data_IF_271074496782
#
_entry.id   IF_271074496782
#
_cell.length_a   1.000
_cell.length_b   1.000
_cell.length_c   1.000
_cell.angle_alpha   90.00
_cell.angle_beta   90.00
_cell.angle_gamma   90.00
#
_symmetry.space_group_name_H-M   'P 1'
#
loop_
_entity.id
_entity.type
_entity.pdbx_description
1 polymer ?
#
# COMPACT_ATOMS: atom_id res chain seq x y z
N UNK A 1 31.26 -8.61 38.15
CA UNK A 1 29.80 -8.16 37.32
C UNK A 1 30.12 -8.49 35.74
N UNK A 2 29.37 -8.93 35.28
CA UNK A 2 29.50 -9.00 33.50
C UNK A 2 28.25 -8.25 33.03
N UNK A 3 29.42 -7.54 31.90
CA UNK A 3 28.49 -6.21 31.33
C UNK A 3 27.78 -7.08 30.18
N UNK A 4 26.49 -7.01 30.17
CA UNK A 4 25.29 -7.62 29.47
C UNK A 4 26.02 -7.14 27.57
N UNK A 5 26.31 -7.48 27.16
CA UNK A 5 26.59 -7.56 25.45
C UNK A 5 25.08 -7.40 24.98
N UNK A 6 24.99 -6.38 24.37
CA UNK A 6 23.86 -6.12 23.70
C UNK A 6 23.17 -6.62 21.99
N UNK A 7 22.19 -7.62 22.09
CA UNK A 7 22.32 -8.38 20.78
C UNK A 7 22.58 -7.47 19.86
N UNK A 8 23.78 -8.53 19.17
CA UNK A 8 23.53 -8.06 17.45
C UNK A 8 22.73 -8.42 16.26
N UNK A 9 22.01 -7.35 16.01
CA UNK A 9 21.49 -7.25 14.99
C UNK A 9 21.88 -7.90 13.84
N UNK A 10 20.92 -9.11 13.62
CA UNK A 10 21.06 -9.67 11.95
C UNK A 10 21.35 -9.08 10.96
N UNK A 11 22.02 -9.01 10.30
CA UNK A 11 22.71 -8.21 9.28
C UNK A 11 21.79 -9.00 8.04
N UNK A 12 20.66 -9.42 7.55
CA UNK A 12 20.32 -10.09 6.29
C UNK A 12 20.96 -9.61 5.28
N UNK A 13 22.68 -10.21 5.14
CA UNK A 13 23.27 -10.19 3.86
C UNK A 13 22.13 -10.22 2.43
N UNK A 14 21.94 -9.76 1.42
CA UNK A 14 20.78 -9.91 0.55
C UNK A 14 21.82 -9.37 -0.70
N UNK A 15 21.98 -10.65 -1.52
CA UNK A 15 23.11 -11.07 -3.26
C UNK A 15 23.52 -9.54 -3.75
N UNK A 16 24.86 -9.36 -3.91
CA UNK A 16 25.73 -8.54 -4.43
C UNK A 16 25.74 -7.35 -5.40
N UNK A 17 24.51 -7.70 -5.93
CA UNK A 17 24.25 -7.55 -7.59
C UNK A 17 23.16 -6.05 -7.59
N UNK A 18 22.70 -5.61 -6.51
CA UNK A 18 21.31 -4.84 -6.75
C UNK A 18 22.37 -4.07 -6.03
N UNK A 19 22.59 -2.31 -7.01
CA UNK A 19 23.07 -1.38 -6.41
C UNK A 19 22.66 -0.92 -5.20
N UNK A 20 23.73 -0.06 -4.64
CA UNK A 20 23.30 0.14 -2.91
C UNK A 20 22.36 1.07 -3.44
N UNK A 21 21.18 1.30 -1.78
CA UNK A 21 20.72 2.19 -2.31
C UNK A 21 20.85 3.13 -0.42
N UNK A 22 21.07 4.16 -0.47
CA UNK A 22 21.19 5.06 1.08
C UNK A 22 19.81 4.79 0.97
N UNK A 23 19.16 4.95 2.40
CA UNK A 23 18.05 5.20 2.87
C UNK A 23 17.68 6.41 3.78
N UNK A 24 16.93 7.24 3.97
CA UNK A 24 16.71 8.25 5.14
C UNK A 24 15.33 8.28 5.36
N UNK A 25 14.62 8.44 6.99
CA UNK A 25 13.38 8.52 7.17
C UNK A 25 13.22 10.09 7.88
N UNK A 26 12.06 10.63 6.95
CA UNK A 26 11.81 12.13 7.62
C UNK A 26 9.97 12.42 8.24
N UNK A 27 9.67 12.60 9.33
CA UNK A 27 8.52 13.25 9.83
C UNK A 27 8.27 14.08 8.53
N UNK A 28 6.64 14.29 8.47
CA UNK A 28 6.43 15.02 7.55
C UNK A 28 5.16 16.15 8.51
N UNK A 29 5.17 15.73 9.86
CA UNK A 29 4.71 16.38 10.29
C UNK A 29 5.05 16.86 12.03
N UNK A 30 5.68 17.81 11.88
CA UNK A 30 6.55 18.75 12.85
C UNK A 30 6.32 18.29 14.25
N UNK A 31 4.83 18.04 14.95
CA UNK A 31 3.97 18.20 16.13
C UNK A 31 3.97 16.90 16.34
N UNK A 32 3.85 15.87 15.98
CA UNK A 32 2.99 14.26 15.56
C UNK A 32 4.16 13.33 15.47
N UNK A 33 4.79 12.68 16.30
CA UNK A 33 5.93 12.48 15.87
C UNK A 33 5.55 11.02 15.40
N UNK A 34 3.87 10.52 15.43
CA UNK A 34 3.90 9.31 14.41
C UNK A 34 4.12 8.29 13.91
N UNK A 35 4.91 7.62 14.02
CA UNK A 35 5.79 6.82 12.84
C UNK A 35 5.26 6.40 11.53
N UNK A 36 3.73 6.26 11.66
CA UNK A 36 3.27 6.22 10.38
C UNK A 36 2.51 7.77 9.86
N UNK A 37 3.02 8.86 10.19
CA UNK A 37 3.49 10.45 9.35
C UNK A 37 4.58 10.53 9.23
N UNK A 38 5.36 9.60 8.70
CA UNK A 38 6.71 9.49 8.28
C UNK A 38 7.06 9.09 7.08
N UNK A 39 7.90 9.79 6.21
CA UNK A 39 8.42 8.41 4.86
C UNK A 39 9.65 7.98 4.75
N UNK A 40 9.97 7.38 3.81
CA UNK A 40 11.36 6.60 3.78
C UNK A 40 11.82 6.54 2.41
N UNK A 41 13.13 7.67 2.11
CA UNK A 41 13.40 8.20 0.68
C UNK A 41 14.54 6.83 0.51
N UNK A 42 14.34 6.41 -0.30
CA UNK A 42 15.38 5.26 -0.74
C UNK A 42 15.98 5.83 -2.39
N UNK A 43 17.52 6.68 -2.06
CA UNK A 43 17.88 6.99 -2.81
C UNK A 43 19.44 6.04 -4.06
N UNK A 44 19.26 5.80 -5.02
CA UNK A 44 20.33 5.19 -5.69
C UNK A 44 21.78 5.81 -5.67
N UNK A 45 22.90 5.09 -5.54
CA UNK A 45 24.15 5.17 -5.84
C UNK A 45 24.21 6.42 -6.92
N UNK A 46 23.45 5.86 -7.61
CA UNK A 46 23.59 6.79 -8.95
C UNK A 46 22.25 6.73 -9.82
N UNK A 47 21.61 8.28 -9.14
CA UNK A 47 20.78 8.71 -9.42
C UNK A 47 21.02 9.33 -10.95
N UNK A 48 19.12 8.46 -11.67
CA UNK A 48 19.87 9.13 -12.92
C UNK A 48 18.88 10.16 -12.86
N UNK A 49 19.02 11.82 -13.52
CA UNK A 49 18.23 12.65 -14.09
C UNK A 49 17.03 12.53 -14.76
N UNK A 50 16.76 11.69 -15.49
CA UNK A 50 15.62 11.80 -16.46
C UNK A 50 15.10 10.65 -16.31
N UNK A 51 14.94 9.51 -14.95
CA UNK A 51 13.92 8.84 -14.85
C UNK A 51 13.42 9.80 -13.30
N UNK A 52 12.06 9.26 -13.24
CA UNK A 52 10.77 10.02 -12.06
C UNK A 52 11.16 9.55 -11.09
N UNK A 53 11.14 10.29 -9.92
CA UNK A 53 10.91 10.51 -8.55
C UNK A 53 9.38 9.21 -8.05
N UNK A 54 9.51 8.11 -7.84
CA UNK A 54 8.15 7.46 -7.48
C UNK A 54 8.09 8.00 -5.99
N UNK A 55 6.79 8.08 -5.95
CA UNK A 55 6.18 7.97 -4.13
C UNK A 55 5.65 7.23 -4.11
N UNK A 56 5.80 6.59 -3.34
CA UNK A 56 5.06 4.33 -3.34
C UNK A 56 4.29 4.66 -1.87
N UNK A 57 2.79 4.17 -2.37
CA UNK A 57 2.34 4.06 -0.28
C UNK A 57 2.31 2.72 -0.46
N UNK A 58 2.60 2.92 0.73
CA UNK A 58 2.75 0.88 1.04
C UNK A 58 1.95 0.43 1.60
N UNK A 59 1.52 -0.56 0.97
CA UNK A 59 0.39 -1.74 1.47
C UNK A 59 0.96 -1.89 2.90
N UNK A 60 -0.46 -2.64 3.68
CA UNK A 60 -0.48 -3.40 5.26
C UNK A 60 -1.60 -3.77 5.95
N UNK A 61 -2.55 -3.95 4.54
CA UNK A 61 -3.91 -4.91 4.30
C UNK A 61 -4.66 -3.91 5.53
N UNK A 62 -4.33 -2.50 5.05
CA UNK A 62 -4.61 -1.12 5.75
C UNK A 62 -4.62 -1.04 7.76
N UNK A 63 -4.40 -1.84 8.35
CA UNK A 63 -3.81 -2.26 9.56
C UNK A 63 -2.71 -1.51 9.76
N UNK A 64 -2.25 -0.46 8.85
CA UNK A 64 -1.42 0.56 9.31
C UNK A 64 0.06 -0.40 9.59
N UNK A 65 1.45 0.92 10.05
CA UNK A 65 2.51 0.82 10.18
C UNK A 65 2.55 1.21 11.12
N UNK A 66 1.74 0.78 12.07
CA UNK A 66 2.74 1.03 13.98
C UNK A 66 4.10 0.19 14.07
N UNK A 67 4.74 1.09 14.70
CA UNK A 67 6.17 0.68 14.70
C UNK A 67 6.52 -0.81 15.11
N UNK A 68 5.91 -1.22 15.85
CA UNK A 68 5.99 -2.77 16.33
C UNK A 68 5.64 -3.69 15.57
N UNK A 69 4.39 -3.60 14.85
CA UNK A 69 3.74 -4.55 13.84
C UNK A 69 5.19 -4.17 12.34
N UNK A 70 5.30 -2.49 12.16
CA UNK A 70 6.35 -2.53 11.14
C UNK A 70 7.57 -2.89 11.41
N UNK A 71 7.79 -3.05 12.62
CA UNK A 71 9.63 -4.13 13.04
C UNK A 71 9.71 -5.32 12.51
N UNK A 72 8.12 -6.33 12.29
CA UNK A 72 8.32 -7.32 12.09
C UNK A 72 8.05 -7.80 10.29
N UNK A 73 7.64 -6.61 9.56
CA UNK A 73 7.31 -6.87 8.58
C UNK A 73 8.19 -5.66 8.17
N UNK A 74 9.16 -5.05 8.53
CA UNK A 74 9.89 -3.77 7.68
C UNK A 74 10.74 -4.23 6.79
N UNK A 75 11.46 -5.42 6.84
CA UNK A 75 11.75 -5.99 5.38
C UNK A 75 10.98 -6.04 4.16
N UNK A 76 9.79 -6.54 4.41
CA UNK A 76 8.89 -6.78 3.10
C UNK A 76 8.78 -5.12 2.85
N UNK A 77 8.13 -4.24 3.59
CA UNK A 77 7.87 -2.82 3.17
C UNK A 77 9.21 -2.40 2.58
N UNK A 78 10.51 -2.41 3.35
CA UNK A 78 11.77 -2.53 2.20
C UNK A 78 12.12 -2.79 0.98
N UNK A 79 11.46 -4.01 0.52
CA UNK A 79 11.65 -4.83 -1.13
C UNK A 79 11.77 -3.62 -1.81
N UNK A 80 9.99 -3.24 -1.84
CA UNK A 80 9.33 -2.41 -2.86
C UNK A 80 9.97 -1.00 -3.45
N UNK A 81 10.79 -0.22 -2.47
CA UNK A 81 11.54 0.97 -2.77
C UNK A 81 12.73 0.48 -3.03
N UNK A 82 13.14 -0.41 -2.55
CA UNK A 82 14.90 -0.81 -3.08
C UNK A 82 14.39 -1.11 -3.96
N UNK A 83 14.09 -2.02 -4.59
CA UNK A 83 13.63 -2.46 -5.81
C UNK A 83 13.55 -1.49 -7.04
N UNK A 84 12.32 -0.68 -6.63
CA UNK A 84 12.54 0.91 -7.65
C UNK A 84 13.89 1.59 -7.65
N UNK A 85 14.37 1.73 -6.45
CA UNK A 85 15.46 2.39 -5.96
C UNK A 85 16.75 1.61 -7.08
N UNK A 86 17.10 0.45 -7.08
CA UNK A 86 17.74 -0.14 -8.01
C UNK A 86 17.59 -0.22 -9.49
N UNK A 87 16.71 0.70 -9.88
CA UNK A 87 16.95 0.70 -11.09
C UNK A 87 17.14 1.93 -11.49
N UNK A 88 17.72 3.32 -10.61
CA UNK A 88 18.30 4.55 -10.39
C UNK A 88 17.10 5.51 -10.70
N UNK A 89 16.26 5.33 -10.12
CA UNK A 89 14.88 6.08 -9.65
C UNK A 89 15.04 6.37 -8.21
N UNK A 90 14.81 7.39 -7.99
CA UNK A 90 14.23 7.69 -6.16
C UNK A 90 13.03 7.35 -5.65
N UNK A 91 12.86 6.53 -5.00
CA UNK A 91 11.58 6.24 -4.19
C UNK A 91 11.83 6.88 -3.10
N UNK A 92 10.63 7.11 -2.80
CA UNK A 92 9.84 7.53 -1.43
C UNK A 92 8.42 7.27 -1.05
N UNK A 93 8.68 6.50 0.00
CA UNK A 93 7.78 5.36 0.48
C UNK A 93 7.40 6.48 1.37
N UNK A 94 5.47 6.36 1.45
CA UNK A 94 4.89 6.69 1.97
C UNK A 94 4.41 6.09 3.30
N UNK A 95 3.91 6.14 4.37
CA UNK A 95 3.03 5.78 5.11
C UNK A 95 2.39 6.42 5.36
N UNK A 96 1.10 5.48 6.72
CA UNK A 96 0.04 5.96 6.39
C UNK A 96 -0.72 5.12 7.98
N UNK A 97 -1.70 5.89 8.47
CA UNK A 97 -2.49 5.13 9.83
C UNK A 97 -2.99 3.76 9.57
N UNK A 98 -3.47 3.04 10.32
CA UNK A 98 -4.20 1.84 10.11
C UNK A 98 -5.60 2.00 10.76
N UNK A 99 -6.29 1.60 10.34
CA UNK A 99 -7.48 0.69 10.62
C UNK A 99 -7.32 -0.08 11.80
N UNK A 100 -6.65 -0.71 11.91
CA UNK A 100 -6.62 -2.03 12.84
C UNK A 100 -8.10 -3.18 12.78
N UNK A 101 -8.15 -4.10 12.93
CA UNK A 101 -9.01 -5.14 12.76
C UNK A 101 -10.01 -4.88 13.75
N UNK A 102 -11.62 -4.48 13.08
CA UNK A 102 -12.79 -4.61 14.00
C UNK A 102 -13.22 -6.04 14.45
N UNK A 103 -12.62 -6.58 15.72
CA UNK A 103 -12.64 -7.74 15.98
C UNK A 103 -13.76 -7.66 16.95
N UNK A 104 -15.27 -8.17 16.03
CA UNK A 104 -16.52 -8.34 17.16
C UNK A 104 -16.16 -8.60 18.43
N UNK A 105 -16.85 -8.55 19.46
CA UNK A 105 -16.89 -9.04 20.44
C UNK A 105 -16.92 -10.53 20.62
N UNK A 106 -17.70 -11.11 19.74
CA UNK A 106 -18.29 -12.54 19.63
C UNK A 106 -16.91 -13.34 19.01
N UNK A 107 -15.77 -12.67 18.12
CA UNK A 107 -15.06 -13.48 17.60
C UNK A 107 -13.57 -13.33 19.13
N UNK A 108 -13.75 -12.32 19.68
CA UNK A 108 -12.74 -12.55 20.79
C UNK A 108 -13.44 -13.71 21.46
N UNK A 109 -14.21 -13.69 21.69
CA UNK A 109 -14.67 -14.59 22.88
C UNK A 109 -15.15 -16.04 21.76
N UNK A 110 -14.99 -16.28 20.20
CA UNK A 110 -14.32 -17.60 20.06
C UNK A 110 -13.13 -18.00 20.19
N UNK A 111 -12.03 -16.98 19.79
CA UNK A 111 -10.63 -17.40 20.04
C UNK A 111 -10.46 -17.43 21.53
N UNK A 112 -10.87 -16.72 22.33
CA UNK A 112 -10.68 -16.95 23.71
C UNK A 112 -11.59 -18.41 24.13
N UNK A 113 -12.72 -18.90 23.89
CA UNK A 113 -13.12 -20.28 24.08
C UNK A 113 -12.18 -21.09 23.44
N UNK A 114 -11.93 -21.24 21.95
CA UNK A 114 -10.80 -21.84 21.39
C UNK A 114 -9.54 -22.11 22.58
N UNK A 115 -9.10 -20.84 22.37
CA UNK A 115 -7.43 -21.07 23.67
C UNK A 115 -8.23 -21.64 24.96
N UNK A 116 -9.67 -21.80 25.23
CA UNK A 116 -9.51 -22.55 26.39
C UNK A 116 -10.11 -23.96 26.48
N UNK A 117 -10.47 -23.96 25.53
CA UNK A 117 -10.23 -25.53 24.93
C UNK A 117 -9.14 -26.26 25.04
N UNK A 118 -8.07 -25.74 24.70
CA UNK A 118 -6.53 -26.00 24.73
C UNK A 118 -5.38 -25.68 25.63
N UNK A 119 -6.76 -25.53 26.88
CA UNK A 119 -5.88 -24.92 28.06
C UNK A 119 -6.25 -25.92 29.20
N UNK A 120 -5.35 -25.95 29.97
CA UNK A 120 -5.23 -27.12 30.83
C UNK A 120 -6.19 -26.68 32.23
N UNK A 121 -6.43 -25.12 32.32
CA UNK A 121 -6.84 -24.35 33.23
C UNK A 121 -8.06 -23.14 32.41
N UNK A 122 -9.11 -22.72 33.27
CA UNK A 122 -10.54 -21.77 32.76
C UNK A 122 -9.87 -20.44 33.21
N UNK A 123 -8.56 -20.80 34.44
CA UNK A 123 -7.92 -19.24 34.65
C UNK A 123 -7.18 -18.85 33.87
N UNK A 124 -6.63 -20.14 33.01
CA UNK A 124 -5.15 -19.62 32.22
C UNK A 124 -6.26 -18.98 30.73
N UNK A 125 -7.28 -19.44 30.46
CA UNK A 125 -7.82 -19.65 28.83
C UNK A 125 -8.52 -17.90 29.53
N UNK A 126 -9.07 -17.77 30.47
CA UNK A 126 -9.51 -16.34 30.54
C UNK A 126 -8.64 -15.38 30.69
N UNK A 127 -7.30 -15.62 31.78
CA UNK A 127 -6.55 -14.47 31.47
C UNK A 127 -5.89 -14.50 30.26
N UNK A 128 -5.27 -15.57 29.38
CA UNK A 128 -4.83 -14.98 27.94
C UNK A 128 -5.85 -14.56 27.00
N UNK A 129 -7.13 -14.85 26.85
CA UNK A 129 -8.36 -14.13 26.57
C UNK A 129 -8.48 -12.38 26.80
N UNK A 130 -8.24 -12.40 27.79
CA UNK A 130 -8.31 -11.17 28.42
C UNK A 130 -7.08 -10.28 27.80
N UNK A 131 -5.84 -10.90 28.04
CA UNK A 131 -4.66 -10.02 27.75
C UNK A 131 -4.72 -9.99 26.18
N UNK A 132 -5.47 -11.03 25.17
CA UNK A 132 -5.68 -10.71 24.10
C UNK A 132 -6.70 -10.04 23.39
N UNK A 133 -7.57 -9.82 24.58
CA UNK A 133 -8.38 -8.66 24.02
C UNK A 133 -8.18 -7.31 24.53
N UNK A 134 -7.15 -6.82 26.02
CA UNK A 134 -6.72 -6.17 25.90
C UNK A 134 -5.57 -5.26 25.15
N UNK A 135 -4.96 -6.29 24.74
CA UNK A 135 -3.56 -5.77 23.80
C UNK A 135 -4.14 -5.57 22.67
N UNK A 136 -5.31 -6.55 22.05
CA UNK A 136 -6.27 -5.79 20.43
C UNK A 136 -6.71 -4.52 20.75
N UNK A 137 -7.42 -3.92 21.59
CA UNK A 137 -8.10 -3.12 22.19
C UNK A 137 -7.18 -1.30 22.29
N UNK A 138 -5.63 -1.85 23.19
CA UNK A 138 -4.77 -1.49 22.89
C UNK A 138 -4.32 -0.82 21.27
N UNK A 139 -4.00 -1.70 20.45
CA UNK A 139 -3.27 -1.85 19.45
C UNK A 139 -4.56 -1.06 18.61
N UNK A 140 -5.58 -1.08 18.68
CA UNK A 140 -7.05 -0.22 18.10
C UNK A 140 -7.07 1.17 18.40
N UNK A 141 -6.35 1.46 19.94
CA UNK A 141 -6.78 3.13 20.34
C UNK A 141 -5.48 3.98 19.73
N UNK A 142 -6.15 4.84 18.16
CA UNK A 142 -5.77 5.19 17.24
C UNK A 142 -5.84 4.88 15.57
N UNK A 143 -7.11 3.88 15.80
CA UNK A 143 -6.96 3.54 14.81
C UNK A 143 -7.47 4.53 13.52
N UNK A 144 -7.22 4.62 12.51
CA UNK A 144 -7.71 5.71 11.20
C UNK A 144 -8.96 5.46 10.80
N UNK A 145 -9.21 6.05 10.22
CA UNK A 145 -10.55 6.00 8.89
C UNK A 145 -9.80 5.72 7.84
N UNK A 146 -11.19 4.87 7.04
CA UNK A 146 -10.14 5.46 5.33
C UNK A 146 -9.92 6.56 5.10
N UNK A 147 -10.71 7.69 5.07
CA UNK A 147 -10.25 8.83 5.03
C UNK A 147 -9.08 9.04 5.64
N UNK A 148 -8.41 9.30 7.05
CA UNK A 148 -7.36 9.80 8.02
C UNK A 148 -6.30 9.02 6.95
N UNK A 149 -6.47 8.05 6.55
CA UNK A 149 -5.50 7.18 6.06
C UNK A 149 -4.85 7.87 4.40
N UNK A 150 -5.92 8.51 3.75
CA UNK A 150 -5.92 9.29 2.07
C UNK A 150 -5.23 10.56 2.78
N UNK A 151 -6.08 11.17 3.74
CA UNK A 151 -5.21 12.33 4.07
C UNK A 151 -3.55 12.83 4.57
N UNK A 152 -3.22 11.30 5.39
CA UNK A 152 -1.79 11.06 5.86
C UNK A 152 -1.58 11.02 4.31
N UNK A 153 -1.97 10.16 3.45
CA UNK A 153 -0.89 10.00 1.99
C UNK A 153 -1.03 11.40 1.56
N UNK A 154 -1.99 12.45 1.74
CA UNK A 154 -2.03 13.72 0.64
C UNK A 154 -1.25 14.73 1.69
N UNK A 155 -1.03 14.55 3.26
CA UNK A 155 -0.05 15.76 3.79
C UNK A 155 1.42 15.38 3.04
N UNK A 156 1.61 13.94 3.27
CA UNK A 156 2.88 13.10 2.79
C UNK A 156 3.01 14.37 1.87
N UNK A 157 2.33 13.71 0.33
CA UNK A 157 2.51 14.10 -0.98
C UNK A 157 2.66 16.09 -1.03
N UNK A 158 1.98 16.54 -0.43
CA UNK A 158 2.11 17.98 -0.24
C UNK A 158 4.06 18.34 0.27
N UNK A 159 4.19 17.61 1.56
CA UNK A 159 5.46 17.94 2.56
C UNK A 159 6.35 17.37 1.48
N UNK A 160 6.55 16.39 0.73
CA UNK A 160 7.34 16.06 -0.21
C UNK A 160 7.31 17.25 -1.76
N UNK A 161 6.16 17.68 -2.02
CA UNK A 161 6.70 19.03 -2.87
C UNK A 161 7.62 20.38 -2.42
N UNK A 162 7.24 20.42 -1.24
CA UNK A 162 7.95 21.66 -0.17
C UNK A 162 9.17 21.02 0.07
N UNK A 163 9.59 19.52 -0.13
CA UNK A 163 10.95 19.47 0.07
C UNK A 163 12.04 19.44 -1.14
N UNK A 164 13.38 19.14 -0.50
CA UNK A 164 14.17 18.85 -1.65
C UNK A 164 14.46 18.18 -2.45
N UNK A 165 13.40 16.95 -2.21
CA UNK A 165 13.25 15.48 -3.11
C UNK A 165 12.86 16.38 -4.60
N UNK A 166 13.31 16.14 -6.12
CA UNK A 166 13.30 16.38 -7.34
C UNK A 166 11.69 16.03 -7.49
N UNK A 167 11.04 16.42 -7.82
CA UNK A 167 9.54 16.58 -7.96
C UNK A 167 9.68 17.00 -9.60
N UNK A 168 10.04 17.32 -10.23
CA UNK A 168 9.91 17.61 -11.68
C UNK A 168 9.67 16.33 -12.86
N UNK A 169 9.85 15.24 -12.47
CA UNK A 169 8.90 13.98 -13.13
C UNK A 169 8.32 13.27 -11.78
N UNK A 170 7.17 13.06 -11.08
CA UNK A 170 7.11 12.29 -10.35
C UNK A 170 5.81 11.00 -10.91
N UNK A 171 5.89 10.20 -10.52
CA UNK A 171 5.55 8.59 -10.69
C UNK A 171 4.23 8.50 -9.18
N UNK A 172 3.09 8.47 -8.72
CA UNK A 172 2.39 8.12 -7.79
C UNK A 172 2.25 6.96 -7.57
N UNK A 173 2.77 5.99 -6.60
CA UNK A 173 2.54 4.63 -6.51
C UNK A 173 1.69 4.21 -5.86
N UNK A 174 1.74 2.96 -5.83
CA UNK A 174 1.12 1.90 -4.56
C UNK A 174 1.01 0.23 -4.37
N UNK A 175 1.27 0.06 -3.49
CA UNK A 175 1.60 -1.21 -3.40
C UNK A 175 -0.17 -2.21 -2.32
N UNK A 176 -0.42 -3.20 -3.14
CA UNK A 176 -1.28 -3.76 -2.10
C UNK A 176 -2.60 -2.72 -1.68
N UNK A 177 -2.92 -2.63 -0.40
CA UNK A 177 -4.14 -1.82 0.21
C UNK A 177 -3.22 -0.03 0.25
N UNK A 178 -2.13 0.04 -0.08
CA UNK A 178 -1.74 1.33 -0.37
C UNK A 178 -1.70 1.69 -1.53
N UNK A 179 -1.64 0.99 -2.80
CA UNK A 179 -2.49 1.12 -3.94
C UNK A 179 -3.86 1.41 -3.85
N UNK A 180 -4.59 0.48 -2.91
CA UNK A 180 -6.41 1.32 -2.51
C UNK A 180 -6.11 2.84 -2.13
N UNK A 181 -5.60 3.11 -1.13
CA UNK A 181 -5.39 4.50 -0.95
C UNK A 181 -5.15 5.36 -1.38
N UNK A 182 -4.67 5.41 -2.38
CA UNK A 182 -3.47 5.91 -2.87
C UNK A 182 -4.93 6.45 -4.33
N UNK A 183 -5.42 5.43 -4.80
CA UNK A 183 -6.20 5.57 -5.72
C UNK A 183 -7.69 5.75 -5.69
N UNK A 184 -8.04 5.51 -4.41
CA UNK A 184 -9.01 6.02 -3.70
C UNK A 184 -8.92 7.27 -3.12
N UNK A 185 -7.73 7.77 -2.91
CA UNK A 185 -7.49 9.60 -2.92
C UNK A 185 -7.02 10.46 -4.29
N UNK A 186 -7.21 9.98 -5.26
CA UNK A 186 -6.88 10.30 -6.51
C UNK A 186 -8.73 10.36 -7.00
N UNK A 187 -9.53 10.13 -6.38
CA UNK A 187 -10.51 10.35 -6.82
C UNK A 187 -11.64 10.96 -5.38
N UNK A 188 -10.68 11.92 -4.97
CA UNK A 188 -11.37 12.85 -3.78
C UNK A 188 -10.53 14.64 -3.56
N UNK A 189 -11.22 14.70 -4.70
CA UNK A 189 -10.53 16.22 -5.42
C UNK A 189 -10.53 16.94 -3.87
N UNK A 190 -11.55 16.87 -2.62
CA UNK A 190 -11.65 17.45 -1.44
C UNK A 190 -10.99 17.56 -0.24
N UNK A 191 -10.13 16.18 -0.06
CA UNK A 191 -9.38 15.58 0.30
C UNK A 191 -8.30 16.54 0.08
N UNK A 192 -7.85 16.43 -1.60
CA UNK A 192 -6.39 16.93 -2.44
C UNK A 192 -6.32 18.68 -1.97
N UNK A 193 -7.44 19.23 -2.19
CA UNK A 193 -7.21 20.43 -2.28
C UNK A 193 -7.61 20.67 -0.33
N UNK A 194 -8.21 20.24 0.58
CA UNK A 194 -8.11 20.44 1.85
C UNK A 194 -6.35 20.15 2.24
N UNK A 195 -5.40 19.47 1.47
CA UNK A 195 -4.07 19.54 1.47
C UNK A 195 -3.37 20.30 0.60
N UNK A 196 -3.44 21.62 -0.11
CA UNK A 196 -2.76 22.45 -1.05
C UNK A 196 -2.33 21.49 -2.31
N UNK A 197 -3.67 20.44 -2.21
CA UNK A 197 -2.60 19.61 -3.45
C UNK A 197 -3.78 20.03 -5.04
N UNK A 198 -3.73 20.06 -6.19
CA UNK A 198 -4.12 20.56 -7.06
C UNK A 198 -5.13 19.15 -7.39
N UNK A 199 -6.62 19.80 -7.41
CA UNK A 199 -7.78 19.07 -7.90
C UNK A 199 -7.70 18.01 -9.42
N UNK A 200 -6.29 18.44 -10.20
CA UNK A 200 -6.37 18.11 -11.33
C UNK A 200 -4.99 16.84 -11.01
N UNK A 201 -5.39 15.67 -11.17
CA UNK A 201 -4.52 14.96 -11.04
C UNK A 201 -3.06 14.99 -12.44
N UNK A 202 -3.25 15.04 -13.51
CA UNK A 202 -2.97 15.34 -14.64
C UNK A 202 -1.40 16.56 -13.83
N UNK A 203 -1.64 17.50 -12.90
CA UNK A 203 -0.72 18.41 -12.33
C UNK A 203 0.10 18.14 -11.19
N UNK A 204 -0.37 17.08 -10.48
CA UNK A 204 0.34 15.95 -9.48
C UNK A 204 1.18 15.05 -9.79
N UNK A 205 0.67 14.53 -10.63
CA UNK A 205 1.63 13.48 -11.49
C UNK A 205 1.82 13.06 -13.19
N UNK A 206 2.82 12.71 -13.17
CA UNK A 206 3.38 11.97 -14.66
C UNK A 206 2.46 10.84 -14.86
N UNK A 207 2.37 10.43 -13.72
CA UNK A 207 2.00 8.74 -13.92
C UNK A 207 1.68 8.07 -12.76
N UNK A 208 0.86 7.06 -12.63
CA UNK A 208 0.21 6.15 -11.80
C UNK A 208 0.90 4.48 -11.52
N UNK A 209 1.52 3.97 -10.62
CA UNK A 209 1.93 2.98 -10.37
C UNK A 209 1.53 1.89 -9.54
N UNK A 210 1.10 1.04 -10.17
CA UNK A 210 -0.08 0.14 -9.13
C UNK A 210 0.78 -1.66 -8.97
N UNK A 211 1.82 -1.55 -7.89
CA UNK A 211 2.18 -3.10 -7.92
C UNK A 211 1.10 -4.00 -6.89
N UNK A 212 0.36 -4.74 -8.46
CA UNK A 212 -0.53 -5.76 -6.91
C UNK A 212 -1.21 -4.59 -6.16
N UNK A 213 -2.03 -3.87 -6.84
CA UNK A 213 -2.70 -2.93 -6.14
C UNK A 213 -4.16 -3.35 -5.63
N UNK A 214 -4.85 -3.16 -4.59
CA UNK A 214 -6.09 -4.22 -4.23
C UNK A 214 -6.99 -2.47 -4.64
N UNK A 215 -7.76 -3.33 -5.83
CA UNK A 215 -8.86 -2.13 -6.88
C UNK A 215 -10.03 -2.69 -6.27
N UNK A 216 -10.30 -3.48 -6.67
CA UNK A 216 -11.91 -4.07 -5.88
C UNK A 216 -12.31 -4.58 -4.21
N UNK A 217 -12.79 -3.57 -3.82
CA UNK A 217 -13.11 -3.99 -2.44
C UNK A 217 -15.07 -4.51 -3.02
N UNK A 218 -15.42 -4.33 -3.73
CA UNK A 218 -16.60 -4.95 -4.20
C UNK A 218 -16.44 -5.69 -5.50
N UNK A 219 -17.25 -6.38 -5.96
CA UNK A 219 -17.54 -7.62 -7.02
C UNK A 219 -17.45 -6.66 -8.09
N UNK A 220 -16.49 -6.92 -9.42
CA UNK A 220 -16.76 -5.81 -10.20
C UNK A 220 -18.09 -7.04 -11.47
N UNK A 221 -19.06 -6.19 -12.11
CA UNK A 221 -20.12 -6.71 -12.49
C UNK A 221 -19.42 -8.49 -13.51
N UNK A 222 -17.93 -8.44 -13.85
CA UNK A 222 -17.76 -9.60 -14.72
C UNK A 222 -16.77 -11.22 -13.97
N UNK A 223 -16.54 -10.63 -12.85
CA UNK A 223 -16.49 -11.85 -11.69
C UNK A 223 -17.87 -12.27 -11.42
N UNK A 224 -17.55 -13.66 -11.89
CA UNK A 224 -18.44 -14.64 -10.64
C UNK A 224 -17.68 -15.19 -9.86
N UNK A 225 -16.65 -14.52 -8.95
CA UNK A 225 -15.45 -14.87 -8.27
C UNK A 225 -16.71 -15.13 -6.79
N UNK A 226 -16.54 -15.85 -6.15
CA UNK A 226 -17.35 -15.73 -4.35
C UNK A 226 -17.08 -14.87 -3.58
N UNK A 227 -17.75 -13.90 -3.33
CA UNK A 227 -17.79 -12.61 -2.55
C UNK A 227 -17.31 -12.45 -0.79
N UNK A 228 -17.87 -13.73 -0.43
CA UNK A 228 -17.70 -14.05 1.09
C UNK A 228 -16.20 -13.65 1.35
N UNK A 229 -14.87 -13.62 0.96
CA UNK A 229 -13.85 -13.99 1.17
C UNK A 229 -13.03 -12.76 1.32
N UNK A 230 -14.08 -11.47 -0.08
CA UNK A 230 -13.81 -10.36 0.03
C UNK A 230 -14.82 -9.17 0.98
N UNK A 231 -15.98 -9.61 1.34
CA UNK A 231 -16.08 -9.42 2.41
C UNK A 231 -15.98 -9.67 3.68
N UNK A 232 -15.47 -10.89 4.09
CA UNK A 232 -14.64 -11.14 5.14
C UNK A 232 -13.46 -10.04 5.74
N UNK A 233 -12.48 -10.32 4.71
CA UNK A 233 -11.46 -9.24 4.98
C UNK A 233 -11.65 -7.86 5.08
N UNK A 234 -12.63 -7.24 4.45
CA UNK A 234 -13.46 -5.71 4.28
C UNK A 234 -14.04 -5.86 5.80
N UNK A 235 -14.62 -6.46 6.13
CA UNK A 235 -15.48 -6.33 7.46
C UNK A 235 -14.47 -6.17 8.37
N UNK A 236 -13.78 -7.45 8.18
CA UNK A 236 -12.66 -8.02 9.89
C UNK A 236 -11.89 -6.10 9.56
N UNK A 237 -11.50 -5.54 8.87
CA UNK A 237 -10.76 -4.40 8.91
C UNK A 237 -11.57 -3.60 9.29
N UNK A 238 -12.54 -3.31 8.55
CA UNK A 238 -13.83 -1.62 8.91
C UNK A 238 -14.82 -2.34 9.85
N UNK A 239 -15.57 -3.28 10.27
CA UNK A 239 -16.69 -3.55 10.84
C UNK A 239 -17.98 -3.50 10.13
N UNK A 240 -18.68 -2.42 10.64
CA UNK A 240 -19.65 -1.75 9.94
C UNK A 240 -19.53 -1.00 9.35
N UNK A 241 -18.85 0.04 8.89
CA UNK A 241 -17.85 0.78 7.80
C UNK A 241 -17.56 -0.26 6.60
N UNK A 242 -17.62 -1.01 6.74
CA UNK A 242 -17.12 -1.81 5.33
C UNK A 242 -17.91 -1.38 3.86
N UNK A 243 -19.34 -1.44 4.14
CA UNK A 243 -19.87 -0.69 2.89
C UNK A 243 -19.49 0.08 2.14
N UNK A 244 -19.07 1.19 2.92
CA UNK A 244 -18.42 2.74 2.95
C UNK A 244 -16.94 2.68 2.24
N UNK A 245 -16.83 1.27 2.40
CA UNK A 245 -15.12 1.66 1.22
C UNK A 245 -15.12 1.53 0.01
N UNK A 246 -14.71 2.54 -0.28
CA UNK A 246 -14.85 2.84 -1.99
C UNK A 246 -13.99 1.73 -2.67
N UNK A 247 -14.46 1.58 -3.94
CA UNK A 247 -13.84 0.71 -4.60
C UNK A 247 -13.25 1.20 -5.90
N UNK A 248 -12.03 1.11 -6.11
CA UNK A 248 -11.26 2.21 -6.99
C UNK A 248 -11.55 2.05 -8.66
N UNK A 249 -11.80 0.34 -8.60
CA UNK A 249 -12.67 -0.29 -10.22
C UNK A 249 -13.83 -0.02 -10.10
N UNK A 250 -14.78 0.30 -9.35
CA UNK A 250 -16.38 0.54 -9.83
C UNK A 250 -16.34 2.12 -10.07
N UNK A 251 -15.42 3.22 -9.07
CA UNK A 251 -15.47 4.42 -9.32
C UNK A 251 -15.13 4.77 -10.60
N UNK A 252 -13.97 3.50 -11.52
CA UNK A 252 -13.62 4.01 -12.43
C UNK A 252 -14.37 3.77 -13.58
N UNK A 253 -15.28 2.58 -13.31
CA UNK A 253 -16.21 1.75 -14.09
C UNK A 253 -17.75 3.32 -14.43
N UNK A 254 -17.80 4.00 -13.27
CA UNK A 254 -18.68 5.20 -13.52
C UNK A 254 -17.89 6.03 -13.96
N UNK A 255 -17.33 6.33 -14.18
CA UNK A 255 -17.00 7.65 -15.41
C UNK A 255 -17.66 7.16 -16.49
N UNK A 256 -18.48 8.24 -17.06
CA UNK A 256 -19.37 8.77 -18.19
C UNK A 256 -18.08 8.94 -19.05
N UNK A 257 -18.19 7.38 -20.29
CA UNK A 257 -17.21 7.54 -21.24
C UNK A 257 -17.25 8.74 -22.33
N UNK A 258 -18.27 9.42 -22.56
CA UNK A 258 -18.60 10.58 -23.02
C UNK A 258 -18.04 12.15 -22.70
N UNK A 259 -17.74 11.84 -20.62
CA UNK A 259 -16.91 12.87 -20.18
C UNK A 259 -15.21 12.37 -20.59
N UNK A 260 -15.10 12.44 -21.74
CA UNK A 260 -13.38 12.27 -21.92
C UNK A 260 -13.14 12.73 -21.02
N UNK A 261 -12.57 12.04 -19.98
CA UNK A 261 -10.91 12.55 -18.80
C UNK A 261 -10.01 12.77 -19.56
N UNK A 262 -9.63 13.67 -20.48
CA UNK A 262 -9.08 14.06 -20.83
C UNK A 262 -7.63 14.82 -19.96
N UNK A 263 -7.87 14.27 -18.75
CA UNK A 263 -6.75 14.65 -17.53
C UNK A 263 -6.62 13.70 -16.53
N UNK A 264 -6.34 12.43 -17.22
CA UNK A 264 -5.75 11.42 -16.58
C UNK A 264 -4.50 10.88 -16.60
N UNK A 265 -3.86 10.83 -15.71
CA UNK A 265 -2.55 10.54 -15.90
C UNK A 265 -2.28 9.07 -16.32
N UNK A 266 -1.29 8.48 -17.31
CA UNK A 266 -1.13 6.85 -17.99
C UNK A 266 -0.56 6.34 -16.06
N UNK A 267 -1.59 5.07 -16.58
CA UNK A 267 -1.49 3.92 -15.26
C UNK A 267 -0.27 2.89 -16.06
N UNK A 268 0.66 2.87 -15.17
CA UNK A 268 0.93 1.37 -15.15
C UNK A 268 0.88 0.29 -13.91
N UNK A 269 -0.11 -0.84 -14.54
CA UNK A 269 -0.02 -1.80 -13.15
C UNK A 269 0.49 -3.71 -13.24
N UNK A 270 1.02 -3.64 -12.11
CA UNK A 270 1.97 -4.31 -12.71
C UNK A 270 1.37 -5.40 -11.39
N UNK A 271 1.06 -6.96 -11.79
CA UNK A 271 0.17 -7.97 -11.13
C UNK A 271 1.05 -9.00 -11.02
N UNK A 272 0.65 -9.93 -10.24
CA UNK A 272 1.62 -11.37 -10.17
C UNK A 272 0.67 -12.30 -11.09
N UNK A 273 1.31 -13.19 -11.53
CA UNK A 273 1.01 -14.29 -12.35
C UNK A 273 -0.16 -15.15 -11.10
N UNK A 274 0.46 -14.84 -10.02
CA UNK A 274 -0.37 -15.29 -8.91
C UNK A 274 -0.43 -14.40 -7.75
N UNK A 275 -2.00 -13.66 -7.60
CA UNK A 275 -1.24 -12.69 -6.70
C UNK A 275 -1.65 -13.43 -5.01
N UNK A 276 -2.38 -14.28 -5.18
CA UNK A 276 -2.70 -14.78 -3.80
C UNK A 276 -2.57 -15.53 -3.51
N UNK A 277 -1.36 -15.92 -3.03
CA UNK A 277 -1.54 -16.28 -1.70
C UNK A 277 -0.66 -17.64 -2.12
N UNK A 278 -1.10 -18.11 -3.22
CA UNK A 278 -0.68 -19.23 -4.01
C UNK A 278 -2.28 -20.15 -4.01
N UNK A 279 -3.16 -19.35 -3.72
CA UNK A 279 -4.61 -19.82 -3.33
C UNK A 279 -5.49 -19.10 -4.56
N UNK A 280 -5.82 -19.43 -5.97
CA UNK A 280 -6.95 -18.99 -6.78
C UNK A 280 -7.91 -18.01 -6.35
N UNK A 281 -8.55 -18.03 -5.46
CA UNK A 281 -9.76 -17.82 -5.03
C UNK A 281 -9.78 -16.51 -4.24
N UNK A 282 -8.39 -15.92 -4.29
CA UNK A 282 -8.51 -14.72 -3.62
C UNK A 282 -8.03 -13.18 -4.57
N UNK A 283 -7.86 -13.65 -5.80
CA UNK A 283 -7.64 -12.90 -6.90
C UNK A 283 -8.52 -11.41 -7.48
N UNK A 284 -9.56 -12.28 -6.36
CA UNK A 284 -10.79 -11.07 -6.53
C UNK A 284 -10.24 -9.42 -6.47
N UNK A 285 -9.82 -9.04 -5.21
CA UNK A 285 -9.41 -7.70 -4.62
C UNK A 285 -8.18 -6.54 -5.92
N UNK A 286 -7.38 -7.53 -6.81
CA UNK A 286 -6.18 -7.32 -7.22
C UNK A 286 -7.01 -6.08 -8.36
N UNK A 287 -8.42 -6.85 -9.11
CA UNK A 287 -8.70 -6.51 -10.21
C UNK A 287 -8.34 -5.42 -11.30
N UNK A 288 -6.60 -6.13 -11.47
CA UNK A 288 -5.59 -5.25 -12.18
C UNK A 288 -6.12 -5.27 -13.68
N UNK A 289 -6.73 -5.95 -14.58
CA UNK A 289 -7.02 -6.03 -15.95
C UNK A 289 -8.91 -5.06 -15.83
N UNK A 290 -9.46 -5.72 -15.18
CA UNK A 290 -11.26 -4.58 -15.12
C UNK A 290 -10.62 -3.59 -15.14
N UNK A 291 -9.75 -3.08 -13.94
CA UNK A 291 -9.54 -1.37 -13.69
C UNK A 291 -8.57 -1.02 -14.90
N UNK A 292 -7.43 -1.46 -15.25
CA UNK A 292 -6.89 -1.34 -16.77
C UNK A 292 -8.11 -0.93 -17.96
N UNK A 293 -8.93 -1.93 -18.09
CA UNK A 293 -9.77 -1.70 -18.80
C UNK A 293 -10.75 -0.49 -18.67
N UNK A 294 -11.16 -0.29 -17.19
CA UNK A 294 -12.09 0.95 -16.54
C UNK A 294 -11.45 2.10 -17.16
N UNK A 295 -9.74 2.00 -17.02
CA UNK A 295 -9.11 4.01 -16.98
C UNK A 295 -8.94 3.85 -18.66
N UNK A 296 -9.14 2.64 -20.13
CA UNK A 296 -8.66 3.08 -20.81
C UNK A 296 -10.93 3.28 -21.09
N UNK A 297 -11.49 3.30 -21.06
CA UNK A 297 -12.67 3.02 -21.28
C UNK A 297 -13.24 4.36 -20.79
N UNK A 298 -12.34 5.63 -19.72
CA UNK A 298 -12.54 6.36 -19.43
C UNK A 298 -11.50 7.69 -20.13
N UNK A 299 -11.19 7.05 -21.28
CA UNK A 299 -10.61 7.72 -22.68
C UNK A 299 -8.67 7.62 -21.67
N UNK A 300 -8.66 7.15 -20.31
CA UNK A 300 -6.79 6.98 -20.03
C UNK A 300 -6.13 6.13 -20.63
N UNK A 301 -4.77 6.28 -20.68
CA UNK A 301 -3.87 5.31 -21.07
C UNK A 301 -3.50 4.54 -19.85
N UNK A 302 -3.51 3.12 -20.11
CA UNK A 302 -3.23 1.83 -19.04
C UNK A 302 -2.50 0.70 -19.37
N UNK A 303 -1.29 0.63 -19.01
CA UNK A 303 -0.55 -0.88 -19.28
C UNK A 303 -0.50 -1.85 -18.07
N UNK A 304 -0.97 -2.66 -18.47
CA UNK A 304 -0.41 -4.47 -17.71
C UNK A 304 0.20 -4.99 -17.56
N UNK A 305 1.32 -5.19 -16.59
CA UNK A 305 2.57 -6.37 -16.70
C UNK A 305 1.80 -7.68 -15.99
N UNK A 306 2.56 -8.32 -16.09
CA UNK A 306 2.56 -9.63 -15.13
C UNK A 306 3.75 -9.98 -14.77
N UNK A 307 4.24 -10.13 -13.26
CA UNK A 307 5.29 -10.75 -13.09
C UNK A 307 5.18 -12.41 -12.43
N UNK A 308 6.56 -13.30 -12.56
CA UNK A 308 6.72 -13.96 -12.17
C UNK A 308 7.17 -14.70 -10.63
N UNK A 309 5.63 -14.19 -10.15
CA UNK A 309 5.96 -13.41 -8.27
C UNK A 309 4.73 -14.18 -7.56
N UNK A 310 4.30 -14.12 -6.68
CA UNK A 310 3.31 -14.13 -5.79
C UNK A 310 3.41 -12.71 -5.14
N UNK A 311 2.35 -11.93 -3.78
CA UNK A 311 1.70 -11.11 -3.73
C UNK A 311 2.79 -10.75 -2.52
N UNK A 312 3.34 -11.99 -1.80
CA UNK A 312 4.68 -11.64 -1.11
C UNK A 312 5.99 -11.01 -1.23
N UNK A 313 6.55 -12.17 -2.86
CA UNK A 313 7.58 -12.49 -3.46
C UNK A 313 8.09 -11.45 -4.20
N UNK A 314 6.70 -10.78 -5.13
CA UNK A 314 6.78 -9.16 -6.29
C UNK A 314 7.77 -8.38 -5.55
N UNK A 315 7.63 -7.44 -4.75
CA UNK A 315 8.42 -6.80 -4.28
C UNK A 315 10.08 -6.86 -4.15
N UNK A 316 10.33 -8.25 -4.45
CA UNK A 316 12.01 -8.23 -4.23
C UNK A 316 12.08 -9.46 -5.44
N UNK A 317 11.15 -9.56 -6.26
CA UNK A 317 11.88 -10.60 -7.77
C UNK A 317 12.17 -9.60 -8.59
N UNK A 318 13.51 -10.79 -8.89
CA UNK A 318 14.48 -10.06 -10.65
C UNK A 318 13.20 -9.32 -11.55
N UNK A 319 12.17 -10.42 -11.60
CA UNK A 319 10.83 -10.02 -12.70
C UNK A 319 10.64 -9.10 -13.04
N UNK A 320 10.27 -8.17 -11.18
CA UNK A 320 9.75 -6.91 -11.24
C UNK A 320 10.78 -6.16 -11.59
N UNK A 321 12.10 -6.03 -10.82
CA UNK A 321 13.40 -5.18 -11.15
C UNK A 321 13.43 -5.27 -12.58
N UNK A 322 13.24 -5.85 -13.49
CA UNK A 322 14.02 -6.31 -15.27
C UNK A 322 12.69 -5.39 -15.79
N UNK A 323 11.76 -5.46 -15.09
CA UNK A 323 9.75 -4.89 -16.40
C UNK A 323 10.11 -3.67 -15.22
N UNK A 324 10.12 -3.24 -14.56
CA UNK A 324 10.35 -1.94 -14.05
C UNK A 324 11.38 -1.26 -14.91
N UNK A 325 12.71 -1.65 -14.42
CA UNK A 325 13.48 -1.20 -15.35
C UNK A 325 13.59 -0.69 -16.89
N UNK A 326 13.02 -1.98 -17.54
CA UNK A 326 12.53 -1.54 -18.92
C UNK A 326 11.59 -0.34 -18.75
N UNK A 327 10.70 -0.58 -18.39
CA UNK A 327 9.69 0.37 -18.68
C UNK A 327 10.34 1.92 -18.23
N UNK A 328 10.97 2.15 -17.15
CA UNK A 328 11.73 3.54 -17.14
C UNK A 328 12.40 4.10 -18.09
N UNK A 329 13.20 2.84 -18.17
CA UNK A 329 14.31 3.50 -19.98
C UNK A 329 13.46 3.41 -21.23
N UNK A 330 12.35 2.75 -21.53
CA UNK A 330 11.44 2.63 -22.44
C UNK A 330 10.79 3.91 -22.73
N UNK A 331 10.69 4.85 -21.57
CA UNK A 331 9.66 6.04 -21.47
C UNK A 331 8.30 5.59 -20.69
N UNK A 332 8.04 6.46 -19.96
CA UNK A 332 6.46 5.99 -19.12
C UNK A 332 5.46 6.38 -20.13
N UNK A 333 4.13 5.72 -20.02
CA UNK A 333 3.27 5.43 -21.30
C UNK A 333 2.99 6.85 -21.76
N UNK A 334 3.56 7.38 -22.89
CA UNK A 334 3.20 9.10 -23.24
C UNK A 334 2.48 9.06 -22.89
N UNK A 335 1.92 10.52 -22.68
CA UNK A 335 1.10 11.75 -22.55
C UNK A 335 0.01 11.89 -24.39
#
# INVERSE_FOLDING_TARGET
>A
MPRSRSPSRNRVRYPATRQSSTYTTRSYKKNSPLFEQSLDIYNPSSPSKSLPTVILVVGSGWMGHRSIIYSGCSWWNAKGPRTIASTGATCVCVRHRGSFPVVDSGVVAALAAITGLYSKSLVHAVAVAAGIYVGWTMMRRGSASFENMMEDVAAAIEYIKQSDINTDNVVLGGYSSGGHVLTSLLNRPDILKKNNLSDKITKLCNGVLLLSGVLGTEPSGSSKKPRWFTDIVVKSVWGSGADKIPSPVHKMLSHDPKSKTKDLPPHLLVGCGSETFGIPLLDTFFCRDDYAAAVKRAGGKAETITVNANHWTVLDCDDLFNKLNNKFVEGWPNK
#
